data_IF_502276699065
#
_entry.id   IF_502276699065
#
_cell.length_a   1.000
_cell.length_b   1.000
_cell.length_c   1.000
_cell.angle_alpha   90.00
_cell.angle_beta   90.00
_cell.angle_gamma   90.00
#
_symmetry.space_group_name_H-M   'P 1'
#
loop_
_entity.id
_entity.type
_entity.pdbx_description
1 polymer ?
#
# COMPACT_ATOMS: atom_id res chain seq x y z
N UNK A 1 -15.09 33.14 -10.84
CA UNK A 1 -13.66 31.55 -12.08
C UNK A 1 -13.66 30.74 -11.32
N UNK A 2 -14.27 29.96 -12.58
CA UNK A 2 -14.54 27.82 -11.95
C UNK A 2 -13.30 28.03 -11.51
N UNK A 3 -13.18 27.44 -10.13
CA UNK A 3 -12.41 26.43 -9.77
C UNK A 3 -12.85 25.13 -9.49
N UNK A 4 -11.96 24.11 -10.20
CA UNK A 4 -12.14 23.14 -10.29
C UNK A 4 -12.49 22.24 -9.09
N UNK A 5 -14.00 22.31 -8.78
CA UNK A 5 -14.25 22.22 -7.05
C UNK A 5 -14.23 20.33 -7.08
N UNK A 6 -14.77 19.58 -5.86
CA UNK A 6 -14.59 18.49 -5.98
C UNK A 6 -15.65 17.38 -6.92
N UNK A 7 -16.90 18.27 -7.11
CA UNK A 7 -17.85 17.96 -7.84
C UNK A 7 -17.13 17.70 -9.31
N UNK A 8 -16.77 18.87 -10.13
CA UNK A 8 -16.23 18.76 -11.37
C UNK A 8 -14.97 17.27 -11.08
N UNK A 9 -13.94 17.31 -10.80
CA UNK A 9 -13.04 16.41 -10.29
C UNK A 9 -13.49 14.83 -10.16
N UNK A 10 -14.89 14.71 -9.65
CA UNK A 10 -15.73 13.48 -9.46
C UNK A 10 -15.99 13.37 -10.98
N UNK A 11 -16.80 14.56 -11.78
CA UNK A 11 -17.46 13.82 -12.78
C UNK A 11 -16.25 13.31 -14.05
N UNK A 12 -14.87 13.94 -13.97
CA UNK A 12 -13.82 14.05 -15.07
C UNK A 12 -13.12 11.99 -14.11
N UNK A 13 -13.11 12.42 -13.19
CA UNK A 13 -12.90 10.39 -12.56
C UNK A 13 -13.93 9.86 -13.38
N UNK A 14 -15.29 9.62 -13.16
CA UNK A 14 -16.12 8.96 -13.81
C UNK A 14 -15.68 8.76 -15.08
N UNK A 15 -15.65 9.60 -16.45
CA UNK A 15 -15.50 9.66 -17.54
C UNK A 15 -14.31 9.14 -17.45
N UNK A 16 -13.27 9.05 -16.97
CA UNK A 16 -11.96 8.72 -17.04
C UNK A 16 -12.02 6.65 -16.65
N UNK A 17 -12.75 6.81 -15.63
CA UNK A 17 -13.36 5.07 -15.33
C UNK A 17 -14.22 4.47 -16.49
N UNK A 18 -15.08 5.60 -17.16
CA UNK A 18 -15.70 4.55 -18.29
C UNK A 18 -14.66 4.74 -19.60
N UNK A 19 -14.17 5.49 -19.62
CA UNK A 19 -13.31 5.21 -21.26
C UNK A 19 -12.50 4.18 -20.91
N UNK A 20 -11.50 3.95 -19.54
CA UNK A 20 -10.21 3.40 -19.36
C UNK A 20 -10.92 1.96 -18.25
N UNK A 21 -11.92 1.95 -17.76
CA UNK A 21 -12.16 0.79 -16.89
C UNK A 21 -11.90 0.97 -15.74
N UNK A 22 -12.83 0.62 -14.96
CA UNK A 22 -12.70 0.36 -13.04
C UNK A 22 -11.14 0.08 -12.92
N UNK A 23 -10.68 -1.00 -13.62
CA UNK A 23 -9.46 -2.31 -13.62
C UNK A 23 -8.48 -1.66 -13.83
N UNK A 24 -8.11 -0.98 -14.97
CA UNK A 24 -6.95 -0.56 -15.72
C UNK A 24 -6.34 0.76 -14.65
N UNK A 25 -6.80 1.62 -13.68
CA UNK A 25 -6.52 2.74 -12.92
C UNK A 25 -5.68 2.21 -12.02
N UNK A 26 -6.23 1.27 -10.80
CA UNK A 26 -5.58 0.28 -9.92
C UNK A 26 -4.27 -0.43 -10.60
N UNK A 27 -4.50 -0.77 -11.24
CA UNK A 27 -3.42 -1.40 -12.42
C UNK A 27 -2.24 -0.73 -13.15
N UNK A 28 -2.30 0.42 -13.21
CA UNK A 28 -1.50 1.25 -13.54
C UNK A 28 -0.62 1.97 -12.49
N UNK A 29 -1.48 2.62 -11.69
CA UNK A 29 -1.20 2.81 -9.61
C UNK A 29 -0.84 1.71 -9.51
N UNK A 30 -0.53 0.55 -9.64
CA UNK A 30 0.18 -0.39 -8.69
C UNK A 30 1.60 -0.56 -9.24
N UNK A 31 2.16 -0.22 -10.83
CA UNK A 31 3.41 -0.08 -11.61
C UNK A 31 3.75 1.27 -10.85
N UNK A 32 2.99 2.30 -10.77
CA UNK A 32 3.68 3.61 -10.59
C UNK A 32 4.47 3.87 -9.41
N UNK A 33 2.94 3.19 -8.71
CA UNK A 33 3.12 3.41 -6.90
C UNK A 33 4.31 2.39 -6.12
N UNK A 34 4.59 1.37 -7.11
CA UNK A 34 5.94 0.46 -6.90
C UNK A 34 7.58 1.03 -7.43
N UNK A 35 7.13 1.82 -8.31
CA UNK A 35 8.50 2.50 -9.35
C UNK A 35 8.58 3.90 -8.26
N UNK A 36 7.54 4.60 -7.54
CA UNK A 36 7.91 5.67 -6.82
C UNK A 36 8.50 5.28 -5.42
N UNK A 37 7.79 4.09 -5.29
CA UNK A 37 8.45 3.54 -3.71
C UNK A 37 9.90 3.09 -3.81
N UNK A 38 10.21 2.32 -4.76
CA UNK A 38 11.78 2.38 -5.29
C UNK A 38 12.56 3.00 -5.02
N UNK A 39 12.12 4.05 -5.74
CA UNK A 39 12.83 5.78 -6.53
C UNK A 39 13.35 5.96 -4.80
N UNK A 40 11.67 6.29 -4.01
CA UNK A 40 12.24 6.52 -2.65
C UNK A 40 12.56 6.14 -1.62
N UNK A 41 13.37 4.83 -1.59
CA UNK A 41 13.75 3.85 -1.25
C UNK A 41 15.71 4.42 -1.66
N UNK A 42 15.55 3.92 -3.00
CA UNK A 42 17.39 4.52 -3.59
C UNK A 42 17.26 5.85 -3.31
N UNK A 43 17.10 7.29 -3.02
CA UNK A 43 17.24 8.03 -2.60
C UNK A 43 17.22 8.36 -1.09
N UNK A 44 16.55 7.61 -0.38
CA UNK A 44 16.82 7.98 1.27
C UNK A 44 17.46 6.63 1.60
N UNK A 45 18.40 5.95 1.01
CA UNK A 45 18.98 4.93 1.28
C UNK A 45 20.70 5.38 1.18
N UNK A 46 21.30 6.40 2.13
CA UNK A 46 22.87 6.69 2.36
C UNK A 46 23.65 5.57 2.47
N UNK A 47 24.36 4.90 1.30
CA UNK A 47 25.54 4.09 0.90
C UNK A 47 25.52 3.09 2.36
N UNK A 48 24.37 2.60 2.97
CA UNK A 48 24.70 1.44 3.77
C UNK A 48 24.38 0.19 3.06
N UNK A 49 24.99 -0.90 2.96
CA UNK A 49 25.14 -2.41 2.54
C UNK A 49 24.01 -2.90 3.78
N UNK A 50 22.25 -3.24 3.27
CA UNK A 50 21.66 -3.25 3.96
C UNK A 50 21.64 -4.95 3.96
N UNK A 51 22.49 -5.58 4.78
CA UNK A 51 22.46 -7.11 5.05
C UNK A 51 21.47 -7.58 5.78
N UNK A 52 20.02 -7.02 6.10
CA UNK A 52 19.18 -7.04 7.34
C UNK A 52 18.07 -7.82 5.77
N UNK A 53 17.96 -9.18 6.42
CA UNK A 53 16.34 -9.90 5.56
C UNK A 53 15.73 -8.98 6.46
N UNK A 54 14.34 -8.82 5.38
CA UNK A 54 13.12 -8.59 5.82
C UNK A 54 12.14 -9.14 6.92
N UNK A 55 12.60 -9.11 7.86
CA UNK A 55 11.74 -9.49 9.45
C UNK A 55 9.96 -9.95 8.62
N UNK A 56 9.74 -11.12 8.43
CA UNK A 56 7.99 -11.52 7.96
C UNK A 56 8.02 -12.15 9.14
N UNK A 57 8.72 -11.86 10.55
CA UNK A 57 7.69 -11.76 11.65
C UNK A 57 7.14 -11.23 12.49
N UNK A 58 5.63 -10.54 11.39
CA UNK A 58 5.02 -10.33 12.61
C UNK A 58 2.97 -10.72 12.02
N UNK A 59 3.42 -12.19 12.08
CA UNK A 59 1.94 -12.74 11.76
C UNK A 59 1.48 -14.42 12.68
N UNK A 60 2.79 -14.65 13.44
CA UNK A 60 2.96 -15.96 13.91
C UNK A 60 2.78 -16.24 15.60
N UNK A 61 3.32 -15.03 16.08
CA UNK A 61 3.86 -15.03 17.36
C UNK A 61 2.23 -14.35 18.34
N UNK A 62 1.33 -13.70 17.51
CA UNK A 62 0.16 -13.61 18.50
C UNK A 62 -0.73 -14.58 18.60
N UNK A 63 -0.89 -15.42 17.40
CA UNK A 63 -1.62 -16.90 18.07
C UNK A 63 -1.13 -17.68 18.89
N UNK A 64 -0.06 -17.95 19.45
CA UNK A 64 1.08 -19.00 20.56
C UNK A 64 0.67 -18.29 22.08
N UNK A 65 -0.19 -17.27 22.15
CA UNK A 65 -0.08 -16.56 22.92
C UNK A 65 -1.25 -16.55 23.83
N UNK A 66 -2.39 -16.98 22.66
CA UNK A 66 -3.66 -16.82 23.21
C UNK A 66 -4.50 -18.34 23.20
N UNK A 67 -3.19 -19.40 23.18
CA UNK A 67 -3.85 -20.45 23.67
C UNK A 67 -2.93 -21.11 24.93
N UNK A 68 -2.23 -20.24 25.59
CA UNK A 68 -1.59 -20.54 26.40
C UNK A 68 -2.41 -19.87 27.74
N UNK A 69 -2.95 -18.63 27.45
CA UNK A 69 -4.10 -18.06 28.41
C UNK A 69 -5.28 -18.95 28.61
N UNK A 70 -5.69 -19.43 27.60
CA UNK A 70 -7.00 -20.03 28.18
C UNK A 70 -6.99 -21.33 28.71
N UNK A 71 -5.30 -22.21 29.00
CA UNK A 71 -4.90 -23.63 29.31
C UNK A 71 -5.14 -23.11 30.94
N UNK A 72 -4.68 -22.13 31.49
CA UNK A 72 -4.76 -21.72 33.15
C UNK A 72 -5.84 -21.49 33.35
N UNK A 73 -6.92 -21.09 32.92
CA UNK A 73 -8.09 -20.41 33.64
C UNK A 73 -9.63 -21.34 33.30
N UNK A 74 -9.46 -22.95 33.08
CA UNK A 74 -10.29 -24.19 33.18
C UNK A 74 -9.47 -25.11 34.32
#
# INVERSE_FOLDING_TARGET
MFGLGMQELIIVMIIVLVLFGATRLPELGKGIGQAIRNFRKGMSEPNEIDVTPKKESKKEEIEKKEESEKKESE
#
